data_IF_383834096102
#
_entry.id   IF_383834096102
#
_cell.length_a   1.000
_cell.length_b   1.000
_cell.length_c   1.000
_cell.angle_alpha   90.00
_cell.angle_beta   90.00
_cell.angle_gamma   90.00
#
_symmetry.space_group_name_H-M   'P 1'
#
loop_
_entity.id
_entity.type
_entity.pdbx_description
1 polymer ?
#
# COMPACT_ATOMS: atom_id res chain seq x y z
N UNK A 1 9.63 -8.59 -25.95
CA UNK A 1 8.41 -7.60 -26.03
C UNK A 1 7.54 -8.11 -26.27
N UNK A 2 7.29 -9.01 -27.43
CA UNK A 2 6.08 -9.41 -27.35
C UNK A 2 5.54 -10.50 -26.45
N UNK A 3 6.53 -11.32 -25.93
CA UNK A 3 5.70 -12.19 -24.88
C UNK A 3 5.03 -11.48 -23.62
N UNK A 4 5.73 -9.87 -23.46
CA UNK A 4 5.57 -9.41 -22.87
C UNK A 4 3.95 -8.44 -22.85
N UNK A 5 3.71 -8.22 -24.13
CA UNK A 5 2.71 -7.52 -24.58
C UNK A 5 1.07 -8.57 -24.67
N UNK A 6 1.99 -9.71 -24.89
CA UNK A 6 0.69 -10.77 -24.76
C UNK A 6 0.53 -11.51 -23.61
N UNK A 7 1.21 -11.07 -22.54
CA UNK A 7 0.78 -11.62 -21.68
C UNK A 7 0.22 -9.90 -20.52
N UNK A 8 0.00 -8.46 -20.74
CA UNK A 8 -0.44 -7.60 -20.22
C UNK A 8 -1.50 -7.92 -20.94
N UNK A 9 -1.71 -8.14 -21.99
CA UNK A 9 -3.40 -8.23 -22.71
C UNK A 9 -3.89 -9.59 -22.57
N UNK A 10 -3.61 -10.24 -22.13
CA UNK A 10 -3.85 -11.86 -21.63
C UNK A 10 -4.48 -11.81 -20.59
N UNK A 11 -3.96 -11.05 -19.72
CA UNK A 11 -4.16 -10.89 -18.20
C UNK A 11 -5.28 -9.59 -18.20
N UNK A 12 -4.94 -8.65 -18.51
CA UNK A 12 -5.96 -7.50 -18.58
C UNK A 12 -7.36 -8.21 -18.90
N UNK A 13 -7.70 -9.36 -20.36
CA UNK A 13 -8.83 -9.85 -20.86
C UNK A 13 -8.87 -10.76 -19.95
N UNK A 14 -8.32 -11.60 -19.14
CA UNK A 14 -8.79 -12.76 -18.08
C UNK A 14 -8.98 -11.70 -16.96
N UNK A 15 -8.90 -10.56 -16.65
CA UNK A 15 -8.94 -9.69 -15.68
C UNK A 15 -10.53 -9.10 -15.49
N UNK A 16 -10.99 -8.64 -17.25
CA UNK A 16 -11.69 -7.92 -17.50
C UNK A 16 -13.07 -9.58 -17.96
N UNK A 17 -13.10 -10.93 -17.78
CA UNK A 17 -13.26 -11.58 -18.18
C UNK A 17 -13.96 -12.01 -16.89
N UNK A 18 -13.55 -12.37 -15.84
CA UNK A 18 -14.07 -12.70 -14.38
C UNK A 18 -14.66 -11.61 -13.83
N UNK A 19 -15.16 -10.14 -14.51
CA UNK A 19 -15.88 -9.44 -14.02
C UNK A 19 -17.38 -9.51 -14.37
N UNK A 20 -17.78 -10.54 -14.67
CA UNK A 20 -19.37 -10.87 -14.70
C UNK A 20 -19.72 -11.75 -13.23
N UNK A 21 -19.61 -11.33 -12.22
CA UNK A 21 -20.73 -11.92 -10.92
C UNK A 21 -21.33 -11.00 -11.00
N UNK A 22 -22.63 -10.00 -11.28
CA UNK A 22 -23.43 -9.70 -11.29
C UNK A 22 -24.29 -9.95 -9.76
N UNK A 23 -23.46 -9.59 -8.45
CA UNK A 23 -24.10 -9.75 -7.28
C UNK A 23 -25.85 -8.98 -7.99
N UNK A 24 -26.76 -9.47 -8.26
CA UNK A 24 -27.87 -9.20 -8.06
C UNK A 24 -28.21 -9.25 -6.29
N UNK A 25 -28.03 -7.84 -5.51
CA UNK A 25 -28.76 -7.11 -4.87
C UNK A 25 -30.00 -6.77 -5.31
N UNK A 26 -31.41 -7.05 -4.70
CA UNK A 26 -32.50 -6.25 -4.70
C UNK A 26 -32.70 -4.97 -4.54
N UNK A 27 -32.67 -3.92 -5.39
CA UNK A 27 -31.86 -2.56 -5.51
C UNK A 27 -33.07 -1.37 -5.35
N UNK A 28 -32.77 -0.76 -4.20
CA UNK A 28 -33.74 0.61 -4.61
C UNK A 28 -33.49 1.11 -5.05
N UNK A 29 -34.13 2.66 -6.15
CA UNK A 29 -33.31 3.18 -7.01
C UNK A 29 -31.94 4.18 -6.43
N UNK A 30 -32.10 4.65 -4.78
CA UNK A 30 -31.31 5.36 -4.42
C UNK A 30 -29.56 4.78 -4.41
N UNK A 31 -29.39 3.37 -4.47
CA UNK A 31 -28.24 2.55 -4.22
C UNK A 31 -28.00 2.50 -6.20
N UNK A 32 -28.56 2.39 -7.08
CA UNK A 32 -28.44 2.48 -7.86
C UNK A 32 -27.81 3.43 -8.68
N UNK A 33 -28.24 4.94 -8.47
CA UNK A 33 -27.45 5.99 -8.57
C UNK A 33 -26.39 6.09 -8.10
N UNK A 34 -25.82 6.12 -6.42
CA UNK A 34 -24.74 5.82 -6.34
C UNK A 34 -23.83 4.56 -6.40
N UNK A 35 -23.94 4.30 -7.01
CA UNK A 35 -23.02 2.80 -8.29
C UNK A 35 -22.82 3.68 -9.29
N UNK A 36 -23.48 3.84 -10.01
CA UNK A 36 -23.53 4.72 -11.20
C UNK A 36 -22.40 5.96 -11.20
N UNK A 37 -22.51 6.52 -9.72
CA UNK A 37 -21.81 7.84 -9.77
C UNK A 37 -20.41 7.80 -9.54
N UNK A 38 -20.08 6.23 -8.49
CA UNK A 38 -18.98 6.12 -8.02
C UNK A 38 -18.10 5.03 -9.45
N UNK A 39 -18.34 4.69 -9.85
CA UNK A 39 -17.87 3.89 -11.84
C UNK A 39 -17.44 5.26 -12.27
N UNK A 40 -18.01 6.44 -12.55
CA UNK A 40 -17.79 7.52 -13.23
C UNK A 40 -16.51 8.08 -12.46
N UNK A 41 -16.50 8.24 -11.65
CA UNK A 41 -15.39 8.65 -10.19
C UNK A 41 -14.00 7.46 -10.51
N UNK A 42 -13.85 6.31 -11.12
CA UNK A 42 -12.83 5.39 -10.71
C UNK A 42 -12.47 5.73 -12.08
N UNK A 43 -12.95 5.77 -13.35
CA UNK A 43 -12.89 5.99 -14.59
C UNK A 43 -12.12 7.01 -14.83
N UNK A 44 -12.56 8.47 -14.04
CA UNK A 44 -12.24 9.62 -13.93
C UNK A 44 -10.42 9.55 -13.55
N UNK A 45 -10.82 9.06 -12.53
CA UNK A 45 -9.02 8.74 -11.69
C UNK A 45 -8.25 7.96 -11.70
N UNK A 46 -8.44 7.08 -12.83
CA UNK A 46 -7.59 6.31 -13.58
C UNK A 46 -6.95 6.65 -14.87
N UNK A 47 -7.96 7.81 -15.56
CA UNK A 47 -7.63 8.33 -16.69
C UNK A 47 -6.66 9.78 -16.01
N UNK A 48 -6.93 10.08 -15.20
CA UNK A 48 -6.00 11.08 -14.48
C UNK A 48 -4.44 9.68 -14.01
N UNK A 49 -4.28 9.37 -13.49
CA UNK A 49 -3.35 8.24 -13.47
C UNK A 49 -2.52 8.15 -14.46
N UNK A 50 -3.12 7.26 -15.70
CA UNK A 50 -2.58 7.15 -16.87
C UNK A 50 -1.75 8.22 -17.51
N UNK A 51 -2.55 9.62 -17.85
CA UNK A 51 -1.70 10.95 -17.65
C UNK A 51 -0.74 11.54 -17.08
N UNK A 52 -0.68 10.84 -15.94
CA UNK A 52 0.55 11.59 -15.08
C UNK A 52 0.43 12.56 -14.28
N UNK A 53 -1.18 12.43 -14.50
CA UNK A 53 -2.32 14.16 -13.55
C UNK A 53 -2.32 13.89 -11.66
N UNK A 54 -1.52 13.31 -11.21
CA UNK A 54 -1.29 12.56 -10.27
C UNK A 54 -1.95 13.27 -9.07
N UNK A 55 -2.03 14.40 -9.01
CA UNK A 55 -2.59 15.17 -8.04
C UNK A 55 -4.37 15.18 -7.89
N UNK A 56 -4.40 15.49 -9.50
CA UNK A 56 -6.31 15.35 -9.71
C UNK A 56 -6.52 13.57 -9.44
N UNK A 57 -5.55 13.12 -9.83
CA UNK A 57 -5.97 11.64 -9.37
C UNK A 57 -6.31 11.54 -8.33
N UNK A 58 -5.69 11.80 -6.90
CA UNK A 58 -5.05 11.81 -5.80
C UNK A 58 -6.43 12.50 -5.39
N UNK A 59 -6.92 13.22 -5.58
CA UNK A 59 -8.23 14.38 -5.00
C UNK A 59 -9.64 13.40 -5.30
N UNK A 60 -9.73 12.53 -6.92
CA UNK A 60 -10.38 11.83 -7.40
C UNK A 60 -10.72 10.79 -5.93
N UNK A 61 -9.83 10.12 -6.04
CA UNK A 61 -9.55 8.96 -5.03
C UNK A 61 -9.74 9.25 -3.68
N UNK A 62 -9.59 10.43 -3.05
CA UNK A 62 -10.34 10.81 -1.90
C UNK A 62 -11.91 10.77 -2.02
N UNK A 63 -12.24 11.79 -2.87
CA UNK A 63 -13.56 11.55 -3.08
C UNK A 63 -14.06 9.81 -3.10
N UNK A 64 -13.81 9.05 -3.61
CA UNK A 64 -14.34 8.01 -3.74
C UNK A 64 -14.00 7.21 -2.43
N UNK A 65 -13.20 7.31 -1.76
CA UNK A 65 -12.34 6.60 -0.10
C UNK A 65 -13.63 7.29 0.97
N UNK A 66 -14.11 8.64 0.37
CA UNK A 66 -15.24 9.00 1.06
C UNK A 66 -16.37 8.25 1.12
N UNK A 67 -16.81 7.87 0.06
CA UNK A 67 -17.81 6.58 -0.28
C UNK A 67 -18.28 5.46 0.19
N UNK A 68 -16.65 5.04 -0.16
CA UNK A 68 -15.64 3.07 0.08
C UNK A 68 -14.78 3.33 0.67
N UNK A 69 -14.40 3.57 1.65
CA UNK A 69 -13.38 4.25 2.59
C UNK A 69 -12.66 2.44 3.10
N UNK A 70 -13.44 1.68 2.47
CA UNK A 70 -12.87 0.14 2.75
C UNK A 70 -12.28 -1.04 1.31
N UNK A 71 -12.42 0.36 0.07
CA UNK A 71 -11.86 -0.18 -1.21
C UNK A 71 -10.22 -0.27 -1.06
N UNK A 72 -10.04 -1.35 -1.26
CA UNK A 72 -8.80 -1.84 -0.93
C UNK A 72 -8.23 -1.33 -2.48
N UNK A 73 -8.85 -0.98 -3.95
CA UNK A 73 -8.11 -0.71 -4.77
C UNK A 73 -7.82 0.60 -4.81
N UNK A 74 -8.25 1.34 -4.71
CA UNK A 74 -8.72 2.80 -4.38
C UNK A 74 -7.52 3.46 -3.59
N UNK A 75 -7.25 2.70 -2.14
CA UNK A 75 -6.14 2.71 -1.75
C UNK A 75 -4.89 2.67 -2.71
N UNK A 76 -4.64 1.25 -3.05
CA UNK A 76 -3.65 1.26 -3.93
C UNK A 76 -3.22 2.09 -5.13
N UNK A 77 -3.94 2.45 -5.49
CA UNK A 77 -3.75 3.26 -6.97
C UNK A 77 -3.86 4.51 -6.60
N UNK A 78 -4.02 5.05 -5.46
CA UNK A 78 -4.01 6.22 -5.08
C UNK A 78 -2.53 6.32 -3.97
N UNK A 79 -1.71 5.03 -3.75
CA UNK A 79 -0.50 4.63 -2.77
C UNK A 79 0.11 4.79 -4.49
N UNK A 80 -0.03 4.43 -5.58
CA UNK A 80 0.74 4.44 -7.05
C UNK A 80 0.55 5.89 -7.10
N UNK A 81 0.07 6.83 -7.14
CA UNK A 81 -0.07 8.37 -7.61
C UNK A 81 0.99 9.08 -6.60
N UNK A 82 0.75 8.53 -5.49
CA UNK A 82 1.97 9.30 -4.55
C UNK A 82 3.29 9.06 -4.62
N UNK A 83 3.31 7.54 -5.00
CA UNK A 83 4.19 7.02 -5.07
C UNK A 83 5.03 7.35 -6.72
N UNK A 84 4.37 7.69 -7.71
CA UNK A 84 4.78 8.85 -8.73
C UNK A 84 5.07 10.17 -8.57
N UNK A 85 4.55 10.89 -7.85
CA UNK A 85 4.60 11.92 -7.52
C UNK A 85 6.15 12.14 -6.19
N UNK A 86 6.02 11.32 -5.34
CA UNK A 86 7.51 11.11 -5.19
C UNK A 86 8.89 10.87 -5.64
N UNK A 87 8.45 10.20 -6.81
CA UNK A 87 9.52 10.00 -8.37
C UNK A 87 9.79 11.16 -8.87
N UNK A 88 8.75 11.86 -9.32
CA UNK A 88 9.01 13.13 -9.77
C UNK A 88 9.83 13.79 -9.56
N UNK A 89 9.90 14.54 -7.86
CA UNK A 89 10.31 14.68 -7.07
C UNK A 89 11.77 14.53 -7.32
N UNK A 90 12.28 13.37 -7.20
CA UNK A 90 13.62 12.92 -7.54
C UNK A 90 14.34 13.03 -8.92
N UNK A 91 13.42 12.63 -10.08
CA UNK A 91 14.08 13.20 -11.45
C UNK A 91 14.30 14.04 -10.86
N UNK A 92 15.29 14.53 -10.77
CA UNK A 92 16.39 16.23 -10.93
C UNK A 92 15.58 17.25 -11.83
N UNK A 93 15.09 18.07 -11.48
CA UNK A 93 14.14 19.43 -11.83
C UNK A 93 14.18 18.93 -13.69
N UNK A 94 13.09 18.80 -14.31
CA UNK A 94 12.56 18.98 -15.21
C UNK A 94 12.02 20.52 -14.51
N UNK A 95 12.20 21.49 -14.58
CA UNK A 95 11.74 23.10 -14.63
C UNK A 95 10.69 22.59 -15.24
N UNK A 96 9.45 22.35 -15.07
CA UNK A 96 8.04 22.95 -15.62
C UNK A 96 7.84 24.11 -14.76
N UNK A 97 7.74 24.95 -15.54
CA UNK A 97 7.53 26.53 -15.35
C UNK A 97 6.46 27.29 -14.20
N UNK A 98 5.69 26.58 -13.86
CA UNK A 98 4.87 26.81 -12.45
C UNK A 98 5.18 25.58 -11.47
N UNK A 99 6.10 25.17 -11.03
CA UNK A 99 6.17 24.40 -9.70
C UNK A 99 6.51 25.23 -8.70
N UNK A 100 5.47 26.23 -7.76
CA UNK A 100 5.73 26.85 -6.27
C UNK A 100 5.52 25.45 -5.11
N UNK A 101 5.65 24.16 -5.91
CA UNK A 101 5.27 23.45 -4.87
C UNK A 101 6.54 22.20 -4.84
N UNK A 102 7.49 22.34 -4.24
CA UNK A 102 8.39 21.23 -3.55
C UNK A 102 8.26 20.36 -3.11
N UNK A 103 8.10 19.20 -3.04
CA UNK A 103 7.48 17.94 -2.48
C UNK A 103 8.89 17.01 -1.78
N UNK A 104 8.45 17.10 -0.62
CA UNK A 104 9.35 16.54 0.62
C UNK A 104 9.12 14.66 0.48
N UNK A 105 10.72 14.16 0.05
CA UNK A 105 10.57 13.09 -0.87
C UNK A 105 10.17 12.10 0.52
N UNK A 106 10.13 12.46 1.48
CA UNK A 106 9.78 11.30 2.91
C UNK A 106 8.57 11.38 3.20
N UNK A 107 8.00 13.04 3.43
CA UNK A 107 7.09 12.85 3.27
C UNK A 107 6.16 12.30 2.15
N UNK A 108 6.12 12.98 1.07
CA UNK A 108 5.61 11.94 -0.08
C UNK A 108 5.70 10.04 0.01
N UNK A 109 6.68 9.51 0.28
CA UNK A 109 6.90 8.35 0.54
C UNK A 109 6.00 7.46 1.80
N UNK A 110 6.22 8.59 2.78
CA UNK A 110 5.22 8.36 4.01
C UNK A 110 3.65 8.03 3.64
N UNK A 111 3.67 9.08 2.51
CA UNK A 111 1.96 9.38 2.30
C UNK A 111 1.49 7.97 1.58
N UNK A 112 2.40 7.43 0.42
CA UNK A 112 2.11 6.31 -0.14
C UNK A 112 2.24 5.21 0.49
N UNK A 113 3.04 4.94 1.35
CA UNK A 113 3.14 3.54 2.17
C UNK A 113 1.58 3.81 3.19
N UNK A 114 1.23 4.69 3.56
CA UNK A 114 0.20 4.78 4.44
C UNK A 114 -1.02 4.16 3.26
N UNK A 115 -1.29 5.06 2.38
CA UNK A 115 -2.27 4.04 1.25
C UNK A 115 -2.16 2.49 1.16
N UNK A 116 -0.78 2.11 0.89
CA UNK A 116 -0.36 0.83 0.49
C UNK A 116 -0.65 -0.07 1.88
N UNK A 117 -0.60 0.95 2.93
CA UNK A 117 -0.75 0.01 4.12
C UNK A 117 -2.25 -0.38 4.48
N UNK A 118 -3.08 0.40 4.58
CA UNK A 118 -4.72 0.39 4.65
C UNK A 118 -4.72 -0.19 3.00
N UNK A 119 -4.60 -0.59 2.16
CA UNK A 119 -5.00 -1.51 1.15
C UNK A 119 -4.51 -3.12 1.62
N UNK A 120 -3.39 -3.10 2.29
CA UNK A 120 -3.19 -4.45 2.89
C UNK A 120 -3.93 -5.06 4.06
N UNK A 121 -4.14 -4.08 4.98
CA UNK A 121 -5.43 -4.16 5.99
C UNK A 121 -6.56 -5.08 5.36
N UNK A 122 -7.25 -4.29 4.44
CA UNK A 122 -8.16 -4.72 3.79
C UNK A 122 -8.25 -6.02 2.85
N UNK A 123 -6.67 -6.05 2.08
CA UNK A 123 -6.69 -7.12 1.10
C UNK A 123 -5.32 -7.55 1.87
N UNK A 124 -5.42 -8.50 2.65
CA UNK A 124 -3.67 -9.04 3.03
C UNK A 124 -3.44 -9.92 1.88
N UNK A 125 -4.19 -10.25 0.93
CA UNK A 125 -2.92 -11.00 -0.34
C UNK A 125 -2.33 -10.05 -1.52
N UNK A 126 -2.95 -8.40 -1.59
CA UNK A 126 -2.91 -7.83 -2.60
C UNK A 126 -1.09 -7.80 -2.50
N UNK A 127 -0.65 -8.39 -3.62
CA UNK A 127 0.94 -8.44 -4.69
C UNK A 127 1.12 -6.87 -4.59
N UNK A 128 0.40 -5.71 -5.22
CA UNK A 128 0.15 -4.44 -5.27
C UNK A 128 0.66 -3.57 -3.80
N UNK A 129 -0.20 -3.87 -3.23
CA UNK A 129 0.25 -3.18 -1.91
C UNK A 129 1.52 -3.95 -0.81
N UNK A 130 1.35 -5.12 -0.96
CA UNK A 130 2.69 -5.98 -0.43
C UNK A 130 4.16 -5.23 -0.94
N UNK A 131 4.26 -5.04 -2.68
CA UNK A 131 5.53 -4.56 -3.37
C UNK A 131 5.45 -2.95 -3.16
N UNK A 132 4.20 -2.20 -2.67
CA UNK A 132 4.19 -0.94 -2.09
C UNK A 132 5.05 -0.40 -1.29
N UNK A 133 4.76 -1.24 -0.21
CA UNK A 133 5.14 -1.26 1.38
C UNK A 133 7.05 -1.50 1.23
N UNK A 134 6.96 -2.77 0.23
CA UNK A 134 8.34 -3.54 0.19
C UNK A 134 9.38 -1.95 -0.55
N UNK A 135 9.08 -1.00 -1.70
CA UNK A 135 8.92 -0.44 -2.00
C UNK A 135 9.66 1.21 -1.27
N UNK A 136 8.53 1.41 -0.15
CA UNK A 136 8.21 2.75 0.75
C UNK A 136 9.36 2.22 1.60
N UNK A 137 9.62 1.09 2.51
CA UNK A 137 11.25 0.86 2.75
C UNK A 137 12.42 1.07 2.65
N UNK A 138 12.14 0.60 1.06
CA UNK A 138 13.58 0.24 0.68
C UNK A 138 13.88 1.94 0.07
N UNK A 139 12.86 2.38 -0.01
CA UNK A 139 12.95 4.13 -0.26
C UNK A 139 13.59 4.95 1.20
N UNK A 140 13.35 4.22 2.15
CA UNK A 140 14.10 5.11 3.72
C UNK A 140 15.15 4.27 4.07
N UNK A 141 15.77 3.47 3.16
CA UNK A 141 17.13 2.58 3.68
C UNK A 141 16.74 1.33 4.32
N UNK A 142 15.37 1.08 4.46
CA UNK A 142 14.88 -0.26 5.40
C UNK A 142 15.41 -1.30 5.12
N UNK A 143 16.02 -1.76 4.38
CA UNK A 143 15.72 -2.55 3.55
C UNK A 143 15.86 -4.75 3.99
N UNK A 144 15.82 -4.78 5.07
CA UNK A 144 15.60 -5.18 6.06
C UNK A 144 14.07 -5.74 5.70
N UNK A 145 13.55 -4.65 6.09
CA UNK A 145 12.00 -4.41 6.93
C UNK A 145 11.07 -4.89 5.08
N UNK A 146 11.70 -4.19 3.95
CA UNK A 146 11.45 -4.00 2.65
C UNK A 146 11.28 -5.41 2.20
N UNK A 147 12.48 -6.35 2.62
CA UNK A 147 12.32 -7.93 2.12
C UNK A 147 11.49 -8.60 2.64
N UNK A 148 10.74 -7.92 3.60
CA UNK A 148 9.78 -9.29 4.16
C UNK A 148 8.58 -9.10 3.50
N UNK A 149 8.01 -7.97 3.01
CA UNK A 149 7.09 -7.59 2.59
C UNK A 149 7.08 -8.11 0.77
N UNK A 150 8.40 -8.18 0.23
CA UNK A 150 8.68 -8.40 -1.10
C UNK A 150 8.93 -10.11 -1.01
N UNK A 151 9.18 -10.61 -0.05
CA UNK A 151 9.22 -12.50 0.20
C UNK A 151 7.56 -12.94 0.47
N UNK A 152 7.20 -12.24 1.13
CA UNK A 152 5.30 -11.99 1.43
C UNK A 152 4.64 -12.03 0.00
N UNK A 153 4.93 -10.89 -0.92
CA UNK A 153 4.21 -11.01 -1.92
C UNK A 153 4.60 -12.46 -3.08
N UNK A 154 6.06 -12.73 -3.26
CA UNK A 154 6.27 -13.63 -4.04
C UNK A 154 5.82 -14.94 -3.30
N UNK A 155 5.21 -15.37 -1.71
CA UNK A 155 4.44 -16.67 -1.13
C UNK A 155 3.26 -16.99 -1.87
N UNK A 156 2.50 -15.45 -2.45
CA UNK A 156 0.94 -14.83 -3.31
C UNK A 156 1.17 -15.41 -4.29
N UNK A 157 2.02 -14.89 -5.00
CA UNK A 157 2.72 -14.97 -6.81
C UNK A 157 4.58 -15.26 -6.83
N UNK A 158 4.50 -16.71 -6.89
CA UNK A 158 5.55 -16.96 -7.06
C UNK A 158 6.22 -16.15 -8.30
N UNK A 159 5.76 -16.20 -9.27
CA UNK A 159 6.33 -15.61 -10.46
C UNK A 159 6.26 -13.99 -11.04
N UNK A 160 5.57 -13.58 -9.90
CA UNK A 160 5.92 -11.89 -10.12
C UNK A 160 6.76 -11.43 -10.05
N UNK A 161 7.46 -10.87 -11.64
CA UNK A 161 8.67 -10.56 -12.27
C UNK A 161 9.19 -9.41 -11.50
N UNK A 162 7.81 -8.41 -11.20
CA UNK A 162 7.93 -7.07 -10.37
C UNK A 162 8.69 -7.21 -9.26
N UNK A 163 8.02 -7.99 -8.20
CA UNK A 163 8.24 -8.17 -6.89
C UNK A 163 10.18 -8.97 -7.28
N UNK A 164 10.20 -10.14 -8.29
CA UNK A 164 11.90 -10.34 -7.95
C UNK A 164 12.24 -9.59 -8.32
N UNK A 165 12.00 -8.65 -9.64
CA UNK A 165 13.31 -7.42 -10.03
C UNK A 165 13.96 -6.18 -8.23
N UNK A 166 12.45 -6.07 -8.00
CA UNK A 166 12.37 -5.28 -6.10
C UNK A 166 13.74 -6.45 -5.82
N UNK A 167 13.35 -7.37 -5.25
CA UNK A 167 14.32 -8.04 -4.28
C UNK A 167 15.79 -8.26 -4.69
N UNK A 168 15.86 -8.33 -5.79
CA UNK A 168 17.05 -9.12 -6.79
C UNK A 168 17.90 -7.36 -6.41
N UNK A 169 17.06 -6.37 -6.77
CA UNK A 169 18.08 -4.84 -6.38
C UNK A 169 18.40 -4.52 -5.13
N UNK A 170 17.47 -4.86 -4.12
CA UNK A 170 17.50 -4.76 -2.59
C UNK A 170 18.58 -5.82 -2.17
N UNK A 171 18.84 -7.10 -2.42
CA UNK A 171 19.87 -7.88 -2.47
C UNK A 171 21.18 -7.15 -2.61
N UNK A 172 21.24 -6.81 -3.87
CA UNK A 172 22.31 -5.94 -4.35
C UNK A 172 22.94 -4.67 -3.38
N UNK A 173 22.10 -4.02 -3.23
CA UNK A 173 22.10 -2.77 -2.16
C UNK A 173 22.71 -3.39 -0.89
N UNK A 174 21.60 -4.65 -0.17
CA UNK A 174 22.18 -5.09 1.03
C UNK A 174 23.98 -5.79 1.00
N UNK A 175 24.38 -6.03 -0.03
CA UNK A 175 25.40 -6.83 -0.13
C UNK A 175 26.62 -5.90 -0.23
N UNK A 176 26.32 -4.58 -1.09
CA UNK A 176 27.15 -3.43 -1.55
C UNK A 176 27.37 -2.40 -0.01
N UNK A 177 26.88 -2.29 0.64
CA UNK A 177 26.34 -1.31 1.97
C UNK A 177 25.90 -1.60 2.99
N UNK A 178 26.81 -1.75 3.91
CA UNK A 178 26.27 -1.80 5.57
C UNK A 178 24.91 -0.90 5.83
N UNK A 179 23.58 -2.07 6.02
CA UNK A 179 23.08 -1.02 6.24
C UNK A 179 22.19 -1.14 7.78
N UNK A 180 21.89 0.05 8.38
CA UNK A 180 21.41 0.54 9.31
C UNK A 180 19.97 0.30 9.54
N UNK A 181 19.37 -0.24 10.77
CA UNK A 181 17.85 -0.15 10.32
C UNK A 181 17.46 0.31 11.74
N UNK A 182 16.46 1.07 11.62
CA UNK A 182 15.41 1.08 12.51
C UNK A 182 14.45 0.47 13.38
N UNK A 183 15.35 0.10 14.79
CA UNK A 183 13.94 -0.98 15.23
C UNK A 183 12.72 -0.46 15.51
N UNK A 184 12.19 -1.59 15.06
CA UNK A 184 10.93 -1.35 15.50
C UNK A 184 10.13 -0.97 16.78
N UNK A 185 9.34 0.12 16.71
CA UNK A 185 8.81 -0.07 18.41
C UNK A 185 7.92 -1.25 18.97
N UNK A 186 8.56 -1.60 19.93
CA UNK A 186 7.97 -2.63 20.66
C UNK A 186 6.36 -2.67 20.45
N UNK A 187 5.53 -1.86 20.45
CA UNK A 187 3.94 -1.27 20.33
C UNK A 187 3.82 -2.50 19.01
N UNK A 188 4.44 -1.94 17.94
CA UNK A 188 4.26 -2.43 16.91
C UNK A 188 4.92 -3.94 16.86
N UNK A 189 5.67 -4.68 17.14
CA UNK A 189 6.32 -6.06 17.76
C UNK A 189 5.55 -6.87 17.49
N UNK A 190 5.00 -6.21 19.00
CA UNK A 190 3.45 -6.97 19.55
C UNK A 190 2.15 -6.65 19.01
N UNK A 191 1.97 -5.87 18.05
CA UNK A 191 0.95 -6.36 16.89
C UNK A 191 1.11 -7.35 15.96
N UNK A 192 2.98 -7.38 15.44
CA UNK A 192 2.83 -9.07 14.51
C UNK A 192 2.44 -10.06 15.07
N UNK A 193 3.03 -10.33 16.22
CA UNK A 193 3.11 -11.59 17.27
C UNK A 193 1.87 -12.33 17.20
N UNK A 194 0.93 -11.84 16.39
CA UNK A 194 -0.71 -12.47 16.37
C UNK A 194 -1.12 -12.10 18.21
N UNK A 195 -0.70 -11.58 19.11
CA UNK A 195 -0.97 -11.29 20.59
C UNK A 195 -1.89 -10.26 20.32
N UNK A 196 -3.00 -10.34 21.51
CA UNK A 196 -3.94 -9.27 21.64
C UNK A 196 -3.64 -8.07 21.59
N UNK A 197 -3.67 -7.30 20.28
CA UNK A 197 -3.21 -6.48 20.62
C UNK A 197 -3.22 -4.73 21.85
N UNK A 198 -2.43 -4.31 22.50
CA UNK A 198 -2.43 -3.87 23.74
C UNK A 198 -4.02 -2.76 23.61
N UNK A 199 -4.25 -2.36 22.42
CA UNK A 199 -4.94 -1.60 22.30
C UNK A 199 -6.49 -1.77 22.63
N UNK A 200 -6.50 -3.35 22.23
CA UNK A 200 -7.95 -3.67 22.93
C UNK A 200 -7.83 -4.31 24.38
N UNK A 201 -6.80 -4.51 25.54
CA UNK A 201 -6.65 -4.43 26.68
C UNK A 201 -7.11 -2.85 27.43
N UNK A 202 -6.75 -2.06 26.68
CA UNK A 202 -6.90 -0.82 27.00
C UNK A 202 -8.27 -0.23 26.65
N UNK A 203 -8.85 -0.54 25.57
CA UNK A 203 -10.72 -0.57 25.21
C UNK A 203 -10.91 -0.95 26.31
N UNK A 204 -10.62 -2.01 26.72
CA UNK A 204 -11.38 -2.73 28.13
C UNK A 204 -11.78 -2.57 28.88
N UNK A 205 -10.88 -1.92 29.60
CA UNK A 205 -10.04 -0.82 30.87
C UNK A 205 -11.47 0.53 30.95
N UNK A 206 -11.72 0.62 29.20
CA UNK A 206 -12.22 2.45 29.00
C UNK A 206 -13.61 1.62 29.05
N UNK A 207 -13.98 0.82 28.85
CA UNK A 207 -15.28 0.21 28.48
C UNK A 207 -15.98 0.06 29.95
N UNK A 208 -15.34 -0.76 30.68
CA UNK A 208 -15.74 -1.11 32.05
C UNK A 208 -15.51 0.11 32.85
N UNK A 209 -14.81 1.23 32.31
CA UNK A 209 -14.86 2.58 33.40
C UNK A 209 -15.77 3.94 32.56
N UNK A 210 -17.01 2.99 31.50
CA UNK A 210 -18.00 4.14 31.18
C UNK A 210 -17.37 4.96 29.94
N UNK A 211 -16.18 4.64 29.36
CA UNK A 211 -15.58 5.99 28.60
C UNK A 211 -15.90 5.53 27.46
N UNK A 212 -16.19 4.27 26.77
CA UNK A 212 -16.25 4.15 25.41
C UNK A 212 -18.12 2.62 25.99
N UNK A 213 -18.48 3.46 24.27
CA UNK A 213 -19.60 2.31 24.43
C UNK A 213 -19.55 1.21 24.21
N UNK A 214 -20.84 0.10 24.38
CA UNK A 214 -20.74 -1.23 23.99
C UNK A 214 -20.29 -1.47 22.94
N UNK A 215 -20.75 -0.87 21.58
CA UNK A 215 -20.45 -0.71 20.35
C UNK A 215 -18.98 -0.54 20.16
N UNK A 216 -18.18 0.81 20.84
CA UNK A 216 -16.92 0.78 20.76
C UNK A 216 -15.94 0.15 20.89
N UNK A 217 -16.44 -1.38 22.06
CA UNK A 217 -15.44 -2.45 22.98
C UNK A 217 -15.86 -3.47 21.97
N UNK A 218 -16.80 -3.66 21.01
CA UNK A 218 -17.55 -5.01 20.20
C UNK A 218 -16.79 -4.68 18.89
N UNK A 219 -16.13 -3.29 18.45
CA UNK A 219 -15.52 -3.14 17.50
C UNK A 219 -14.09 -4.36 17.93
N UNK A 220 -13.50 -4.00 18.75
CA UNK A 220 -12.19 -4.48 19.63
C UNK A 220 -12.71 -6.34 18.99
N UNK A 221 -13.86 -6.73 19.88
CA UNK A 221 -13.74 -8.18 19.36
C UNK A 221 -14.20 -8.57 17.87
N UNK A 222 -14.46 -7.88 17.02
CA UNK A 222 -14.67 -7.98 15.25
C UNK A 222 -13.25 -7.87 15.13
N UNK A 223 -12.66 -7.51 15.59
CA UNK A 223 -11.07 -6.99 15.33
C UNK A 223 -10.57 -8.51 15.36
N UNK A 224 -10.40 -9.04 16.45
CA UNK A 224 -10.14 -10.45 17.52
C UNK A 224 -10.22 -11.51 16.26
N UNK A 225 -11.77 -11.65 15.85
CA UNK A 225 -12.67 -12.73 15.08
C UNK A 225 -11.78 -12.31 13.80
N UNK A 226 -11.80 -11.52 13.41
CA UNK A 226 -11.13 -11.02 11.81
C UNK A 226 -9.60 -11.74 11.95
N UNK A 227 -8.81 -11.41 12.93
CA UNK A 227 -7.53 -11.79 12.74
C UNK A 227 -7.57 -13.24 13.37
N UNK A 228 -8.56 -13.81 13.17
CA UNK A 228 -8.31 -15.24 13.74
C UNK A 228 -8.03 -15.59 15.20
N UNK A 229 -7.74 -14.29 15.77
CA UNK A 229 -6.97 -14.31 17.24
C UNK A 229 -8.44 -15.09 18.11
N UNK A 230 -9.57 -14.72 18.16
CA UNK A 230 -10.80 -15.34 18.32
C UNK A 230 -11.37 -16.79 17.31
N UNK A 231 -10.78 -18.31 17.39
CA UNK A 231 -11.38 -18.72 16.56
C UNK A 231 -13.42 -19.50 16.77
N UNK A 232 -14.44 -18.74 15.38
CA UNK A 232 -15.19 -19.42 15.86
C UNK A 232 -15.85 -20.23 14.94
N UNK A 233 -16.09 -21.60 15.39
CA UNK A 233 -16.94 -22.55 14.87
C UNK A 233 -18.09 -22.05 14.36
N UNK A 234 -18.38 -22.97 12.84
CA UNK A 234 -19.45 -21.60 12.62
C UNK A 234 -20.68 -22.42 12.17
N UNK A 235 -21.06 -23.75 13.68
CA UNK A 235 -21.97 -24.21 13.76
C UNK A 235 -23.12 -23.58 15.12
N UNK A 236 -22.54 -22.83 15.92
CA UNK A 236 -22.25 -22.89 16.94
C UNK A 236 -23.35 -21.13 17.71
N UNK A 237 -23.67 -20.66 16.43
CA UNK A 237 -24.23 -19.13 16.77
C UNK A 237 -25.58 -19.55 16.69
N UNK A 238 -26.00 -19.60 18.43
CA UNK A 238 -27.22 -19.39 18.70
C UNK A 238 -28.31 -17.82 18.73
N UNK A 239 -29.15 -17.89 17.60
CA UNK A 239 -30.02 -16.58 16.95
C UNK A 239 -30.98 -16.02 18.09
N UNK A 240 -30.86 -16.11 19.27
CA UNK A 240 -31.26 -15.20 20.64
C UNK A 240 -30.25 -14.20 21.13
N UNK A 241 -30.66 -13.28 19.99
CA UNK A 241 -30.13 -11.78 20.22
C UNK A 241 -30.62 -10.88 20.75
N UNK A 242 -29.88 -10.86 22.02
CA UNK A 242 -30.28 -9.89 23.07
C UNK A 242 -28.75 -8.97 23.12
N UNK A 243 -29.39 -7.75 22.55
CA UNK A 243 -28.56 -6.63 22.25
C UNK A 243 -27.64 -5.74 23.59
N UNK A 244 -28.29 -6.45 24.26
CA UNK A 244 -27.92 -5.78 25.83
C UNK A 244 -26.68 -6.75 26.17
N UNK A 245 -25.73 -6.21 26.50
CA UNK A 245 -24.25 -7.05 27.07
C UNK A 245 -24.69 -6.73 28.95
N UNK A 246 -25.19 -8.08 29.51
CA UNK A 246 -25.09 -7.97 31.37
C UNK A 246 -23.93 -6.74 31.38
N UNK A 247 -23.75 -6.08 32.73
CA UNK A 247 -22.86 -5.31 33.14
C UNK A 247 -21.83 -5.84 33.82
N UNK A 248 -22.12 -7.24 34.68
CA UNK A 248 -21.05 -7.88 34.95
C UNK A 248 -19.94 -8.85 34.47
N UNK A 249 -20.16 -8.64 33.00
CA UNK A 249 -18.73 -8.62 31.57
C UNK A 249 -17.96 -7.52 31.95
N UNK A 250 -18.42 -6.08 32.48
CA UNK A 250 -17.67 -4.91 32.58
C UNK A 250 -16.51 -5.06 33.88
N UNK A 251 -16.86 -6.23 34.56
CA UNK A 251 -16.16 -6.16 35.46
C UNK A 251 -14.99 -7.14 35.05
N UNK A 252 -15.34 -8.20 34.05
CA UNK A 252 -14.00 -8.92 33.48
C UNK A 252 -13.23 -8.60 32.62
N UNK A 253 -13.75 -7.44 31.95
CA UNK A 253 -12.65 -6.29 31.29
C UNK A 253 -12.20 -5.20 32.19
N UNK A 254 -12.50 -5.06 33.31
CA UNK A 254 -12.01 -4.23 34.48
C UNK A 254 -10.74 -5.38 34.95
N UNK A 255 -11.02 -6.06 35.30
CA UNK A 255 -9.98 -7.63 35.96
C UNK A 255 -8.43 -7.70 34.35
N UNK A 256 -9.26 -8.14 33.37
CA UNK A 256 -8.57 -8.08 31.54
C UNK A 256 -7.59 -6.91 32.06
N UNK A 257 -8.00 -5.44 31.89
CA UNK A 257 -7.14 -4.92 31.53
C UNK A 257 -6.71 -4.51 32.74
N UNK A 258 -6.85 -4.76 33.94
CA UNK A 258 -5.81 -4.56 34.86
C UNK A 258 -4.84 -5.51 35.26
N UNK A 259 -4.96 -6.79 34.83
CA UNK A 259 -3.26 -7.60 34.53
C UNK A 259 -4.24 -8.60 35.71
N UNK A 260 -5.60 -9.09 36.45
CA UNK A 260 -6.05 -9.40 37.58
C UNK A 260 -6.42 -10.48 36.70
N UNK A 261 -6.91 -10.98 35.24
CA UNK A 261 -6.98 -12.02 35.03
C UNK A 261 -6.09 -12.25 33.48
N UNK A 262 -6.15 -13.26 32.84
CA UNK A 262 -5.18 -13.72 31.80
C UNK A 262 -5.55 -13.50 30.64
N UNK A 263 -5.06 -13.11 29.42
CA UNK A 263 -5.60 -12.83 28.15
C UNK A 263 -6.54 -14.26 27.81
N UNK A 264 -5.82 -15.36 27.52
CA UNK A 264 -6.46 -16.52 27.55
C UNK A 264 -7.86 -16.80 28.49
N UNK A 265 -7.73 -16.60 29.60
CA UNK A 265 -9.33 -16.61 30.33
C UNK A 265 -10.45 -15.32 29.97
N UNK A 266 -9.91 -14.26 29.66
CA UNK A 266 -11.12 -13.40 29.09
C UNK A 266 -11.36 -13.55 27.66
N UNK A 267 -10.16 -14.12 26.58
CA UNK A 267 -10.96 -14.34 25.85
C UNK A 267 -12.19 -15.94 25.39
N UNK A 268 -11.68 -16.31 25.84
CA UNK A 268 -12.31 -17.46 26.36
C UNK A 268 -14.16 -17.34 26.94
N UNK A 269 -14.14 -16.27 27.65
CA UNK A 269 -15.16 -15.48 27.80
C UNK A 269 -16.01 -15.07 26.78
N UNK A 270 -15.18 -14.12 25.92
CA UNK A 270 -15.70 -13.34 25.16
C UNK A 270 -16.35 -14.35 23.95
N UNK A 271 -15.57 -15.50 23.40
CA UNK A 271 -15.96 -16.52 22.61
C UNK A 271 -17.27 -17.26 22.88
N UNK A 272 -17.54 -17.26 24.20
CA UNK A 272 -18.41 -17.73 25.04
C UNK A 272 -19.62 -16.67 24.75
N UNK A 273 -19.53 -15.87 24.62
CA UNK A 273 -20.61 -14.60 24.97
C UNK A 273 -21.36 -14.59 23.21
N UNK A 274 -20.06 -14.52 22.61
CA UNK A 274 -20.32 -14.63 21.04
C UNK A 274 -21.52 -15.87 20.78
N UNK A 275 -20.76 -16.77 20.93
CA UNK A 275 -21.56 -18.15 20.77
C UNK A 275 -22.98 -18.04 21.10
N UNK A 276 -23.05 -17.67 22.14
CA UNK A 276 -24.46 -17.56 23.17
C UNK A 276 -25.57 -16.58 22.68
N UNK A 277 -24.94 -15.44 21.83
CA UNK A 277 -25.25 -13.83 21.22
C UNK A 277 -26.09 -13.37 21.84
N UNK A 278 -24.54 -13.26 22.96
CA UNK A 278 -25.19 -11.93 23.97
C UNK A 278 -24.32 -10.85 24.13
N UNK A 279 -23.20 -10.75 22.85
CA UNK A 279 -22.43 -10.25 21.95
C UNK A 279 -22.67 -10.67 20.43
N UNK A 280 -23.79 -9.92 19.98
CA UNK A 280 -23.67 -9.82 18.52
C UNK A 280 -22.79 -8.93 17.78
N UNK A 281 -21.84 -9.99 17.07
CA UNK A 281 -20.83 -9.45 16.40
C UNK A 281 -21.38 -9.56 14.74
N UNK A 282 -22.17 -10.11 14.34
CA UNK A 282 -22.76 -9.74 13.34
C UNK A 282 -23.01 -8.43 12.28
N UNK A 283 -22.13 -8.66 11.63
CA UNK A 283 -21.53 -7.09 10.92
C UNK A 283 -22.99 -7.20 9.90
N UNK A 284 -23.79 -6.17 10.47
CA UNK A 284 -23.97 -5.27 9.41
C UNK A 284 -22.87 -4.47 9.57
N UNK A 285 -22.20 -4.04 7.89
CA UNK A 285 -21.29 -3.67 7.24
C UNK A 285 -21.59 -1.70 7.95
N UNK A 286 -20.88 -1.68 8.91
CA UNK A 286 -20.89 -0.72 9.50
C UNK A 286 -19.99 0.04 8.97
N UNK A 287 -20.26 1.03 7.66
CA UNK A 287 -18.46 1.89 6.97
C UNK A 287 -17.90 2.45 7.86
N UNK A 288 -18.36 2.49 8.55
CA UNK A 288 -18.00 3.98 9.61
C UNK A 288 -16.98 2.91 10.89
N UNK A 289 -17.30 1.78 11.45
CA UNK A 289 -16.53 1.00 12.21
C UNK A 289 -15.17 0.50 11.42
N UNK A 290 -15.28 0.10 10.29
CA UNK A 290 -14.33 -0.51 9.53
C UNK A 290 -13.14 0.92 9.24
N UNK A 291 -13.62 1.70 8.76
CA UNK A 291 -13.13 3.01 8.47
C UNK A 291 -12.46 3.86 9.81
N UNK A 292 -13.30 3.72 11.04
CA UNK A 292 -12.25 3.82 12.65
C UNK A 292 -11.31 2.84 12.53
N UNK A 293 -11.59 1.27 12.09
CA UNK A 293 -10.81 0.33 12.45
C UNK A 293 -9.20 0.37 11.68
N UNK A 294 -9.23 0.94 10.33
CA UNK A 294 -8.49 1.24 9.41
C UNK A 294 -7.77 2.52 9.75
N UNK A 295 -8.31 3.72 9.88
CA UNK A 295 -7.95 4.73 10.34
C UNK A 295 -6.52 4.78 11.93
N UNK A 296 -7.21 4.02 12.61
CA UNK A 296 -6.05 3.24 13.86
C UNK A 296 -5.39 2.79 13.70
N UNK A 297 -5.36 1.42 12.64
CA UNK A 297 -4.41 0.87 12.34
C UNK A 297 -3.02 1.72 11.42
N UNK A 298 -3.80 2.63 10.84
CA UNK A 298 -2.75 3.65 9.60
C UNK A 298 -2.10 4.47 10.72
N UNK A 299 -2.62 4.70 11.54
CA UNK A 299 -2.19 6.02 12.54
C UNK A 299 -1.27 5.15 13.33
N UNK A 300 -1.22 3.87 14.19
CA UNK A 300 -0.01 3.39 14.44
C UNK A 300 1.13 3.29 13.76
N UNK A 301 0.73 2.75 12.51
CA UNK A 301 1.66 2.81 11.18
C UNK A 301 2.73 4.13 11.09
N UNK A 302 1.68 5.09 10.50
CA UNK A 302 2.26 6.01 10.69
C UNK A 302 3.24 6.49 11.68
N UNK A 303 3.28 6.73 13.24
CA UNK A 303 4.05 6.55 14.20
C UNK A 303 5.55 6.16 14.20
N UNK A 304 5.68 4.90 13.32
CA UNK A 304 6.71 4.09 12.69
C UNK A 304 7.27 4.85 11.55
N UNK A 305 6.54 5.32 10.67
CA UNK A 305 6.88 6.08 9.69
C UNK A 305 7.82 7.31 10.38
N UNK A 306 7.00 8.16 11.01
CA UNK A 306 7.48 9.44 11.68
C UNK A 306 9.04 9.32 12.39
N UNK A 307 8.91 7.94 13.40
CA UNK A 307 10.62 7.48 13.45
C UNK A 307 11.32 7.15 12.61
N UNK A 308 10.83 7.12 11.58
CA UNK A 308 12.26 6.12 10.40
C UNK A 308 12.63 7.69 9.78
N UNK A 309 11.34 8.18 9.56
CA UNK A 309 12.03 9.45 9.03
C UNK A 309 13.22 10.31 9.86
N UNK A 310 12.84 10.59 11.16
CA UNK A 310 13.49 11.00 12.14
C UNK A 310 15.10 10.74 12.46
N UNK A 311 15.22 8.93 11.91
CA UNK A 311 16.02 8.51 12.70
C UNK A 311 17.09 8.44 11.14
N UNK A 312 16.13 8.48 9.91
CA UNK A 312 17.46 8.96 8.81
C UNK A 312 18.20 10.19 8.76
N UNK A 313 17.62 11.15 9.19
CA UNK A 313 18.08 13.04 9.61
C UNK A 313 18.75 13.01 10.89
N UNK A 314 18.73 12.11 11.51
CA UNK A 314 19.75 11.82 12.81
C UNK A 314 20.92 11.39 12.75
N UNK A 315 20.76 10.24 11.89
CA UNK A 315 21.76 9.23 11.33
C UNK A 315 22.80 9.33 10.19
N UNK A 316 22.26 10.43 9.08
CA UNK A 316 22.50 10.80 8.09
C UNK A 316 22.75 9.97 7.53
N UNK A 317 21.34 9.05 7.37
CA UNK A 317 21.57 7.39 6.76
C UNK A 317 21.54 7.94 5.18
N UNK A 318 22.51 6.69 4.53
CA UNK A 318 22.44 6.82 3.07
C UNK A 318 21.78 5.83 2.36
N UNK A 319 20.55 6.28 1.47
CA UNK A 319 19.41 6.04 0.52
C UNK A 319 19.81 5.87 -0.86
N UNK A 320 20.11 4.64 -1.25
CA UNK A 320 20.36 4.23 -2.66
C UNK A 320 19.01 4.39 -3.11
N UNK A 321 18.79 5.68 -4.19
CA UNK A 321 17.41 5.80 -5.24
C UNK A 321 17.56 4.70 -6.65
N UNK A 322 16.73 4.19 -6.74
CA UNK A 322 16.81 3.11 -8.32
C UNK A 322 16.86 4.03 -9.21
N UNK A 323 16.66 5.07 -9.11
CA UNK A 323 17.04 5.98 -10.26
C UNK A 323 18.33 6.98 -10.53
N UNK A 324 19.41 6.95 -10.80
CA UNK A 324 20.70 7.74 -10.31
C UNK A 324 20.51 9.02 -11.44
N UNK A 325 19.38 9.51 -11.62
CA UNK A 325 19.06 10.28 -12.78
C UNK A 325 19.96 11.88 -12.24
N UNK A 326 20.12 12.10 -10.95
CA UNK A 326 20.87 13.30 -10.58
C UNK A 326 22.34 12.85 -10.92
N UNK A 327 22.99 11.47 -10.03
CA UNK A 327 24.29 11.35 -10.36
C UNK A 327 24.74 10.92 -11.72
N UNK A 328 24.10 10.74 -12.70
CA UNK A 328 24.27 10.55 -13.94
C UNK A 328 24.07 11.61 -14.99
N UNK A 329 23.55 12.82 -14.27
CA UNK A 329 23.44 13.79 -14.86
C UNK A 329 24.94 14.66 -14.14
N UNK A 330 25.53 14.79 -13.09
CA UNK A 330 26.55 15.25 -12.79
C UNK A 330 27.70 14.76 -13.40
N UNK A 331 27.71 13.11 -13.45
CA UNK A 331 28.54 12.67 -14.03
C UNK A 331 29.10 13.30 -16.21
N UNK A 332 27.98 13.27 -16.59
CA UNK A 332 27.85 14.31 -18.00
C UNK A 332 28.35 15.35 -17.71
N UNK A 333 27.77 15.87 -16.93
CA UNK A 333 28.69 17.52 -16.26
C UNK A 333 30.18 17.20 -15.92
N UNK A 334 30.69 16.29 -15.40
CA UNK A 334 31.80 16.35 -14.89
C UNK A 334 32.83 15.85 -16.22
N UNK A 335 32.30 15.45 -17.01
CA UNK A 335 33.23 14.69 -17.91
C UNK A 335 32.98 15.15 -19.27
N UNK A 336 32.19 16.24 -19.31
CA UNK A 336 31.10 17.02 -20.64
C UNK A 336 31.91 16.52 -22.39
N UNK A 337 33.00 16.69 -22.23
CA UNK A 337 33.95 16.77 -23.54
C UNK A 337 34.13 14.75 -24.04
N UNK A 338 33.98 14.19 -23.38
CA UNK A 338 33.45 12.90 -23.25
C UNK A 338 32.14 12.21 -23.61
N UNK A 339 31.52 12.67 -23.50
CA UNK A 339 30.23 12.57 -23.51
C UNK A 339 28.96 13.46 -24.11
N UNK A 340 30.11 14.11 -24.83
CA UNK A 340 29.23 14.95 -25.90
C UNK A 340 27.70 15.69 -25.67
N UNK A 341 27.94 16.18 -24.10
CA UNK A 341 26.90 16.61 -23.53
C UNK A 341 26.04 17.49 -24.61
N UNK A 342 26.66 18.47 -24.35
CA UNK A 342 26.28 20.18 -25.22
C UNK A 342 25.96 19.73 -26.65
N UNK A 343 26.54 18.90 -27.38
CA UNK A 343 26.08 18.43 -28.59
C UNK A 343 24.73 17.40 -28.42
N UNK A 344 24.67 16.73 -27.56
CA UNK A 344 23.48 16.11 -27.19
C UNK A 344 21.85 17.35 -26.68
N UNK A 345 22.49 17.91 -25.52
CA UNK A 345 21.54 19.30 -25.22
C UNK A 345 21.16 20.07 -26.46
N UNK A 346 21.86 20.52 -27.26
CA UNK A 346 21.83 21.39 -28.63
C UNK A 346 21.44 20.35 -29.67
N UNK A 347 20.89 19.71 -29.75
CA UNK A 347 20.33 18.59 -30.24
C UNK A 347 18.82 18.91 -31.23
N UNK A 348 18.54 19.63 -32.52
CA UNK A 348 17.45 19.68 -32.46
C UNK A 348 16.44 18.41 -32.53
N UNK A 349 15.44 18.77 -32.27
CA UNK A 349 14.20 17.79 -31.71
C UNK A 349 13.97 16.57 -32.72
N UNK A 350 14.51 17.39 -33.98
CA UNK A 350 13.97 16.82 -34.99
C UNK A 350 14.95 15.13 -35.41
N UNK A 351 15.83 15.23 -34.88
CA UNK A 351 17.33 14.03 -35.04
C UNK A 351 16.95 12.51 -34.83
N UNK A 352 16.09 11.90 -34.72
CA UNK A 352 15.49 10.90 -34.32
C UNK A 352 15.20 10.82 -35.97
N UNK A 353 16.06 9.12 -36.43
CA UNK A 353 15.81 9.22 -37.40
C UNK A 353 14.21 8.23 -37.96
N UNK A 354 13.64 8.89 -39.17
CA UNK A 354 12.00 8.78 -38.70
C UNK A 354 11.85 7.17 -38.65
N UNK A 355 11.12 6.57 -37.67
CA UNK A 355 10.82 5.37 -37.41
C UNK A 355 10.18 4.71 -38.60
N UNK A 356 10.58 3.68 -39.59
CA UNK A 356 10.01 2.84 -40.21
C UNK A 356 9.11 1.72 -39.95
N UNK A 357 7.78 2.05 -39.77
CA UNK A 357 6.77 0.74 -39.69
C UNK A 357 6.68 0.35 -40.96
N UNK A 358 6.63 -1.15 -40.35
CA UNK A 358 5.37 -1.96 -41.89
C UNK A 358 4.59 -2.96 -41.29
N UNK A 359 3.67 -3.00 -42.51
CA UNK A 359 2.61 -4.18 -41.23
C UNK A 359 2.98 -5.68 -42.19
N UNK A 360 3.01 -6.25 -41.16
CA UNK A 360 3.59 -7.73 -41.78
C UNK A 360 1.73 -8.67 -42.17
N UNK A 361 2.57 -9.85 -42.95
CA UNK A 361 1.19 -10.35 -43.37
C UNK A 361 0.08 -10.89 -42.24
N UNK A 362 0.76 -11.19 -41.78
CA UNK A 362 0.23 -11.31 -39.97
C UNK A 362 -0.54 -10.61 -39.53
N UNK A 363 -0.56 -9.30 -39.79
CA UNK A 363 -1.29 -8.41 -38.86
C UNK A 363 -0.14 -7.88 -38.00
N UNK A 364 0.61 -7.86 -37.54
CA UNK A 364 2.00 -7.37 -36.66
C UNK A 364 2.30 -5.91 -37.13
N UNK A 365 2.39 -5.04 -36.79
CA UNK A 365 3.49 -3.82 -37.03
C UNK A 365 4.74 -4.10 -36.44
N UNK A 366 5.48 -4.19 -37.43
CA UNK A 366 7.43 -3.82 -36.78
C UNK A 366 7.41 -2.53 -37.16
N UNK A 367 8.18 -2.01 -35.66
CA UNK A 367 8.25 -0.41 -35.61
C UNK A 367 9.87 -0.83 -35.30
N UNK A 368 10.35 -0.73 -36.56
CA UNK A 368 12.49 -0.06 -36.71
C UNK A 368 12.87 1.27 -36.14
N UNK A 369 13.33 1.17 -35.30
CA UNK A 369 14.17 2.84 -34.47
C UNK A 369 15.35 2.64 -34.24
N UNK A 370 16.47 3.63 -34.62
CA UNK A 370 17.90 3.76 -34.43
C UNK A 370 18.35 4.19 -32.84
N UNK A 371 18.22 3.56 -31.99
CA UNK A 371 18.87 4.26 -30.59
C UNK A 371 20.50 4.41 -30.86
N UNK A 372 20.86 5.56 -30.59
CA UNK A 372 22.21 5.86 -30.23
C UNK A 372 21.99 6.17 -28.63
N UNK A 373 22.94 4.98 -28.45
CA UNK A 373 23.39 4.39 -26.57
C UNK A 373 25.01 4.49 -26.62
N UNK A 374 25.44 5.88 -25.75
CA UNK A 374 26.77 6.27 -25.40
C UNK A 374 27.42 4.86 -24.48
N UNK A 375 28.74 4.68 -25.00
CA UNK A 375 29.35 3.52 -23.88
C UNK A 375 28.79 3.71 -22.53
N UNK A 376 28.79 3.09 -21.66
CA UNK A 376 28.53 3.57 -19.97
C UNK A 376 29.99 3.05 -19.26
N UNK A 377 29.78 3.95 -18.46
CA UNK A 377 31.06 4.14 -17.56
C UNK A 377 30.94 3.29 -16.72
N UNK A 378 31.82 2.51 -16.27
CA UNK A 378 31.58 1.50 -15.06
C UNK A 378 30.78 2.34 -13.77
N UNK A 379 30.28 1.25 -12.58
CA UNK A 379 29.97 1.54 -11.44
C UNK A 379 28.50 2.31 -12.05
N UNK A 380 27.98 2.52 -12.75
CA UNK A 380 26.16 3.01 -12.49
C UNK A 380 25.72 2.04 -11.92
N UNK A 381 24.62 2.49 -10.95
CA UNK A 381 23.56 1.69 -10.25
C UNK A 381 22.89 0.43 -10.87
N UNK A 382 22.89 1.16 -12.21
CA UNK A 382 22.57 0.00 -13.37
C UNK A 382 23.39 0.32 -14.81
N UNK A 383 24.24 -0.77 -14.16
CA UNK A 383 25.02 -1.16 -15.19
C UNK A 383 24.36 -2.25 -16.33
N UNK A 384 24.07 -1.86 -17.36
CA UNK A 384 23.07 -2.67 -18.46
C UNK A 384 23.70 -3.61 -19.58
N UNK A 385 24.93 -4.07 -18.96
CA UNK A 385 25.78 -5.08 -19.24
C UNK A 385 25.26 -6.66 -19.25
#
# INVERSE_FOLDING_TARGET
>A
LIAMYNYIIKNFMKSLTIFSFIIIFLVSPAFSEETDNVTELIDEAEQYLLKGEYRKSISVYDEILEILPADSKTHELKGIALSNIRLQATLGSQETENTLIKYDILTTNKLSMLEFYKASEINPASVIALNGLGLGFGNFGEYHEAKKYFTRALEIEPDNFVTKNYLDYLEKIIKKYPTKYTEKPPYLLNLEKNEIPYWIKTNAGWWASDKISDTDFIVGIQYLIKNEIIRLDSKTIEKNSSNIIPAWIKNNAKWWSSGKISDEDFLKGIKYLVITGIINVDVKENSEIIKKELERSAWNFERYLEKIKRDIKNENRYVEYPNPSDGVIIKYKKEEHKWNLWQYIDRPKDRFEPVEAYLTDDGVYIVEYKIFVNDQPHGLPLDHA
#
